data_IF_191744324874
#
_entry.id   IF_191744324874
#
_cell.length_a   1.000
_cell.length_b   1.000
_cell.length_c   1.000
_cell.angle_alpha   90.00
_cell.angle_beta   90.00
_cell.angle_gamma   90.00
#
_symmetry.space_group_name_H-M   'P 1'
#
loop_
_entity.id
_entity.type
_entity.pdbx_description
1 polymer ?
#
# COMPACT_ATOMS: atom_id res chain seq x y z
N UNK A 1 -3.18 34.29 39.49
CA UNK A 1 -2.80 33.74 38.31
C UNK A 1 -3.49 33.91 36.99
N UNK A 2 -2.97 34.59 36.16
CA UNK A 2 -3.88 34.95 34.86
C UNK A 2 -3.73 33.99 33.53
N UNK A 3 -4.95 34.06 32.70
CA UNK A 3 -4.53 32.42 31.79
C UNK A 3 -3.53 32.66 31.12
N UNK A 4 -2.81 33.84 30.98
CA UNK A 4 -1.81 33.90 29.58
C UNK A 4 -0.65 33.31 30.41
N UNK A 5 -0.67 33.40 32.07
CA UNK A 5 0.75 32.64 32.69
C UNK A 5 0.55 30.96 32.52
N UNK A 6 -0.87 30.90 32.75
CA UNK A 6 -1.33 29.25 32.99
C UNK A 6 -0.94 28.79 30.95
N UNK A 7 -1.64 29.79 30.30
CA UNK A 7 -1.11 29.17 28.89
C UNK A 7 0.91 28.84 28.52
N UNK A 8 0.99 29.72 28.97
CA UNK A 8 2.96 30.05 28.82
C UNK A 8 3.41 28.74 29.23
N UNK A 9 2.65 28.91 30.70
CA UNK A 9 3.63 27.66 31.41
C UNK A 9 3.32 25.81 30.70
N UNK A 10 1.96 25.87 30.38
CA UNK A 10 1.41 24.53 29.54
C UNK A 10 2.63 24.42 28.18
N UNK A 11 2.52 24.93 27.17
CA UNK A 11 3.03 25.50 26.28
C UNK A 11 4.73 25.63 26.50
N UNK A 12 5.50 25.69 27.02
CA UNK A 12 6.78 25.75 27.39
C UNK A 12 6.91 24.14 28.03
N UNK A 13 5.88 23.69 28.97
CA UNK A 13 6.59 22.21 29.59
C UNK A 13 6.04 20.82 28.72
N UNK A 14 5.32 21.39 27.43
CA UNK A 14 4.57 20.51 26.53
C UNK A 14 5.90 20.56 25.58
N UNK A 15 6.31 21.66 25.19
CA UNK A 15 7.63 21.76 23.68
C UNK A 15 8.80 21.34 24.68
N UNK A 16 9.06 21.33 25.64
CA UNK A 16 9.99 20.87 26.46
C UNK A 16 10.35 19.20 26.46
N UNK A 17 8.59 18.96 26.80
CA UNK A 17 8.86 17.21 26.82
C UNK A 17 8.54 16.49 25.76
N UNK A 18 8.39 17.23 24.29
CA UNK A 18 8.47 16.98 22.93
C UNK A 18 9.91 17.30 22.51
N UNK A 19 10.80 18.00 23.14
CA UNK A 19 11.77 18.07 22.25
C UNK A 19 12.82 16.94 23.41
N UNK A 20 12.78 16.79 24.52
CA UNK A 20 13.61 15.99 25.45
C UNK A 20 13.18 14.68 24.42
N UNK A 21 11.74 14.66 24.91
CA UNK A 21 11.93 12.67 23.89
C UNK A 21 11.96 12.96 22.65
N UNK A 22 12.25 13.59 21.41
CA UNK A 22 12.88 13.28 20.25
C UNK A 22 14.19 13.67 20.30
N UNK A 23 15.07 14.21 21.54
CA UNK A 23 16.75 13.96 21.67
C UNK A 23 16.86 12.59 22.20
N UNK A 24 15.98 12.03 23.05
CA UNK A 24 16.65 10.84 23.71
C UNK A 24 16.01 9.59 22.94
N UNK A 25 14.98 9.38 22.52
CA UNK A 25 14.32 8.39 21.03
C UNK A 25 14.72 8.88 19.47
N UNK A 26 15.32 10.07 19.77
CA UNK A 26 14.69 10.42 18.36
C UNK A 26 13.31 10.82 17.66
N UNK A 27 13.59 11.25 16.05
CA UNK A 27 12.21 11.20 15.12
C UNK A 27 10.93 9.36 15.79
N UNK A 28 9.74 9.90 15.12
CA UNK A 28 9.07 8.54 15.73
C UNK A 28 9.08 7.99 14.34
N UNK A 29 9.94 6.00 14.71
CA UNK A 29 10.06 5.16 13.76
C UNK A 29 8.46 5.00 12.09
N UNK A 30 9.03 5.33 11.36
CA UNK A 30 7.68 5.90 10.01
C UNK A 30 8.11 3.91 8.99
N UNK A 31 8.72 3.01 9.58
CA UNK A 31 9.07 2.20 8.98
C UNK A 31 7.69 1.50 8.98
N UNK A 32 7.40 0.39 7.65
CA UNK A 32 6.19 -0.49 7.52
C UNK A 32 6.98 -1.77 8.09
N UNK A 33 6.75 -1.68 9.10
CA UNK A 33 6.63 -3.38 9.65
C UNK A 33 5.86 -4.35 9.49
N UNK A 34 6.07 -5.26 9.15
CA UNK A 34 4.86 -6.14 8.08
C UNK A 34 5.59 -7.66 9.32
N UNK A 35 4.18 -7.75 10.18
CA UNK A 35 4.19 -9.14 10.99
C UNK A 35 3.19 -10.33 10.43
N UNK A 36 3.50 -10.91 9.69
CA UNK A 36 3.14 -11.98 9.14
C UNK A 36 1.68 -12.66 9.97
N UNK A 37 1.81 -12.57 11.38
CA UNK A 37 0.78 -13.14 12.50
C UNK A 37 -0.26 -12.07 12.94
N UNK A 38 -0.05 -10.69 12.70
CA UNK A 38 -0.94 -9.91 12.25
C UNK A 38 -1.40 -9.20 11.80
N UNK A 39 -1.96 -9.97 10.14
CA UNK A 39 -2.12 -9.03 9.34
C UNK A 39 -3.20 -9.85 8.80
N UNK A 40 -4.23 -9.50 7.65
CA UNK A 40 -5.25 -10.64 7.78
C UNK A 40 -5.21 -11.57 6.98
N UNK A 41 -6.11 -12.76 6.96
CA UNK A 41 -5.15 -14.02 6.24
C UNK A 41 -5.41 -13.78 4.70
N UNK A 42 -6.33 -12.83 3.99
CA UNK A 42 -6.15 -11.94 2.63
C UNK A 42 -4.23 -11.33 2.36
N UNK A 43 -4.25 -11.26 3.46
CA UNK A 43 -2.80 -9.96 3.27
C UNK A 43 -1.59 -10.92 3.11
N UNK A 44 -0.33 -10.39 2.55
CA UNK A 44 0.91 -11.19 2.60
C UNK A 44 1.58 -9.82 2.51
N UNK A 45 3.24 -10.16 3.29
CA UNK A 45 4.04 -9.25 3.48
C UNK A 45 4.90 -8.98 1.90
N UNK A 46 5.70 -8.02 1.89
CA UNK A 46 6.50 -8.10 0.49
C UNK A 46 7.67 -9.20 1.08
N UNK A 47 8.07 -9.41 1.82
CA UNK A 47 9.28 -9.96 2.42
C UNK A 47 8.89 -12.04 2.10
N UNK A 48 7.05 -11.80 1.51
CA UNK A 48 7.41 -13.31 1.71
C UNK A 48 7.07 -13.84 0.43
N UNK A 49 7.12 -12.80 -0.62
CA UNK A 49 6.87 -12.65 -2.25
C UNK A 49 8.55 -13.04 -2.61
N UNK A 50 9.17 -14.02 -3.47
CA UNK A 50 10.27 -14.53 -4.01
C UNK A 50 10.42 -13.10 -5.08
N UNK A 51 11.46 -12.42 -5.13
CA UNK A 51 11.97 -11.98 -6.38
C UNK A 51 11.60 -12.21 -7.88
N UNK A 52 11.75 -13.76 -7.85
CA UNK A 52 11.62 -14.65 -9.08
C UNK A 52 10.11 -15.29 -9.40
N UNK A 53 9.11 -14.84 -8.01
CA UNK A 53 7.85 -15.47 -8.25
C UNK A 53 7.38 -14.60 -9.56
N UNK A 54 6.27 -15.62 -10.55
CA UNK A 54 5.59 -15.30 -11.15
C UNK A 54 4.16 -14.88 -10.80
N UNK A 55 4.06 -13.10 -10.67
CA UNK A 55 3.24 -12.82 -9.96
C UNK A 55 2.74 -11.72 -11.11
N UNK A 56 1.32 -11.55 -11.22
CA UNK A 56 0.55 -10.45 -11.75
C UNK A 56 0.57 -9.79 -10.83
N UNK A 57 0.74 -8.48 -10.50
CA UNK A 57 0.98 -7.03 -9.69
C UNK A 57 -0.17 -6.26 -10.53
N UNK A 58 -1.43 -5.79 -9.50
CA UNK A 58 -2.06 -4.90 -9.78
C UNK A 58 -2.39 -3.42 -8.92
N UNK A 59 -2.29 -2.89 -9.32
CA UNK A 59 -1.88 -1.22 -8.49
C UNK A 59 -3.63 -0.76 -8.80
N UNK A 60 -4.30 -0.92 -7.58
CA UNK A 60 -5.60 -0.34 -7.42
C UNK A 60 -5.79 1.35 -6.49
N UNK A 61 -4.02 1.87 -7.01
CA UNK A 61 -4.33 3.52 -6.97
C UNK A 61 -4.58 4.32 -8.45
N UNK A 62 -4.57 5.40 -8.14
CA UNK A 62 -5.07 6.35 -9.34
C UNK A 62 -4.38 6.11 -10.43
N UNK A 63 -4.63 6.44 -11.64
CA UNK A 63 -3.75 6.40 -12.76
C UNK A 63 -2.55 7.36 -12.35
N UNK A 64 -2.57 8.39 -12.56
CA UNK A 64 -1.45 9.39 -12.10
C UNK A 64 -0.67 9.10 -10.91
N UNK A 65 -0.88 8.14 -9.81
CA UNK A 65 0.18 7.38 -9.47
C UNK A 65 0.83 6.08 -10.03
N UNK A 66 -0.35 5.44 -10.87
CA UNK A 66 0.65 4.51 -11.46
C UNK A 66 1.38 4.97 -12.19
N UNK A 67 1.26 5.66 -13.09
CA UNK A 67 2.07 6.41 -14.33
C UNK A 67 3.48 7.23 -13.40
N UNK A 68 3.01 7.96 -12.06
CA UNK A 68 4.33 8.45 -11.91
C UNK A 68 5.14 7.60 -10.90
N UNK A 69 4.81 6.48 -10.42
CA UNK A 69 5.70 5.28 -9.81
C UNK A 69 5.07 3.82 -9.19
N UNK A 70 4.12 3.38 -10.12
CA UNK A 70 4.34 2.53 -10.39
C UNK A 70 4.88 1.47 -10.81
N UNK A 71 4.80 0.04 -9.58
CA UNK A 71 5.73 -1.26 -9.98
C UNK A 71 6.05 -1.52 -11.34
N UNK A 72 6.86 -1.85 -12.02
CA UNK A 72 7.16 -2.26 -13.11
C UNK A 72 6.63 -3.59 -13.31
N UNK A 73 5.81 -3.28 -14.42
CA UNK A 73 4.95 -4.45 -15.22
C UNK A 73 3.80 -4.75 -14.50
N UNK A 74 2.88 -3.88 -13.31
CA UNK A 74 1.92 -4.54 -13.05
C UNK A 74 0.75 -3.68 -13.87
N UNK A 75 0.09 -4.06 -13.31
CA UNK A 75 -1.46 -3.57 -14.58
C UNK A 75 -2.24 -2.40 -13.85
N UNK A 76 -2.63 -1.27 -14.04
CA UNK A 76 -3.74 -0.56 -13.02
C UNK A 76 -5.40 -1.02 -13.24
N UNK A 77 -5.80 -1.41 -11.96
CA UNK A 77 -7.33 -1.60 -11.49
C UNK A 77 -7.87 -1.10 -10.77
N UNK A 78 -8.15 0.44 -11.22
CA UNK A 78 -8.83 1.13 -9.71
C UNK A 78 -10.79 1.23 -10.06
N UNK A 79 -10.97 2.03 -8.85
CA UNK A 79 -12.48 1.94 -8.84
C UNK A 79 -12.65 4.14 -9.35
N UNK A 80 -12.01 4.41 -10.15
CA UNK A 80 -11.99 5.44 -10.61
C UNK A 80 -12.70 5.52 -11.89
N UNK A 81 -14.14 6.69 -11.76
CA UNK A 81 -15.33 6.50 -12.41
C UNK A 81 -14.59 7.23 -14.08
N UNK A 82 -13.60 7.38 -14.28
CA UNK A 82 -12.74 7.98 -15.68
C UNK A 82 -12.24 6.85 -16.50
N UNK A 83 -12.03 5.42 -15.92
CA UNK A 83 -11.45 4.50 -16.15
C UNK A 83 -12.94 3.71 -16.71
N UNK A 84 -12.49 2.99 -18.24
CA UNK A 84 -13.35 2.18 -18.57
C UNK A 84 -12.97 0.89 -18.01
N UNK A 85 -13.62 0.09 -16.89
CA UNK A 85 -13.85 -0.72 -15.99
C UNK A 85 -13.74 -2.20 -17.09
N UNK A 86 -14.82 -2.34 -18.12
CA UNK A 86 -14.89 -3.51 -18.77
C UNK A 86 -14.02 -3.33 -19.55
N UNK A 87 -13.28 -2.51 -20.45
CA UNK A 87 -12.00 -2.91 -21.08
C UNK A 87 -10.62 -3.26 -20.30
N UNK A 88 -10.56 -2.74 -19.12
CA UNK A 88 -9.52 -3.20 -18.01
C UNK A 88 -9.77 -4.80 -17.61
N UNK A 89 -11.43 -4.74 -16.96
CA UNK A 89 -11.07 -6.24 -16.69
C UNK A 89 -11.31 -7.48 -17.67
N UNK A 90 -11.12 -6.96 -18.78
CA UNK A 90 -10.88 -7.97 -20.03
C UNK A 90 -9.44 -8.29 -20.23
N UNK A 91 -9.05 -7.11 -20.27
CA UNK A 91 -7.62 -7.61 -20.32
C UNK A 91 -6.59 -8.10 -19.02
N UNK A 92 -7.08 -7.53 -18.29
CA UNK A 92 -6.74 -8.21 -16.99
C UNK A 92 -7.51 -9.59 -16.70
N UNK A 93 -8.07 -10.25 -16.88
CA UNK A 93 -9.03 -11.09 -17.03
C UNK A 93 -7.61 -12.41 -18.04
N UNK A 94 -7.50 -12.42 -18.73
CA UNK A 94 -6.72 -12.85 -20.23
C UNK A 94 -5.16 -12.96 -19.04
N UNK A 95 -4.81 -12.09 -18.56
CA UNK A 95 -3.60 -11.99 -17.88
C UNK A 95 -2.97 -13.08 -16.92
N UNK A 96 -4.88 -12.88 -15.82
CA UNK A 96 -5.05 -13.82 -14.64
C UNK A 96 -4.76 -14.69 -14.96
N UNK A 97 -5.84 -15.50 -16.00
CA UNK A 97 -5.74 -16.75 -16.97
C UNK A 97 -4.45 -17.31 -16.61
N UNK A 98 -3.01 -16.51 -17.09
CA UNK A 98 -2.02 -17.10 -17.64
C UNK A 98 -1.22 -17.06 -16.44
N UNK A 99 -1.28 -16.12 -15.54
CA UNK A 99 -0.92 -16.06 -13.63
C UNK A 99 -1.45 -16.80 -13.03
N UNK A 100 -0.65 -17.68 -12.16
CA UNK A 100 -1.09 -18.34 -11.35
C UNK A 100 -1.26 -17.44 -9.96
N UNK A 101 -0.53 -16.64 -9.58
CA UNK A 101 -0.69 -15.52 -8.65
C UNK A 101 -1.24 -14.13 -8.89
N UNK A 102 -1.65 -13.75 -8.10
CA UNK A 102 -2.12 -12.18 -8.65
C UNK A 102 -2.27 -11.58 -6.89
N UNK A 103 -1.34 -10.53 -6.88
CA UNK A 103 -0.99 -9.33 -6.00
C UNK A 103 -1.64 -8.12 -6.08
N UNK A 104 -2.63 -7.73 -5.47
CA UNK A 104 -3.19 -6.38 -5.54
C UNK A 104 -2.60 -5.16 -4.57
N UNK A 105 -2.06 -4.14 -4.82
CA UNK A 105 -1.70 -3.08 -3.82
C UNK A 105 -2.31 -1.78 -4.45
N UNK A 106 -2.52 -1.06 -2.82
CA UNK A 106 -2.73 0.26 -3.07
C UNK A 106 -1.59 1.48 -2.41
N UNK A 107 -1.85 2.51 -1.91
CA UNK A 107 -1.13 3.17 -1.59
C UNK A 107 -0.14 3.15 -0.30
N UNK A 108 -1.01 2.58 0.98
CA UNK A 108 -0.82 2.01 1.81
C UNK A 108 -1.49 1.11 2.71
N UNK A 109 -1.52 0.50 3.88
CA UNK A 109 -1.69 -0.16 4.85
C UNK A 109 -3.13 0.06 5.32
N UNK A 110 -3.64 1.76 5.09
CA UNK A 110 -5.07 1.53 5.07
C UNK A 110 -6.02 2.23 4.14
N UNK A 111 -5.34 2.02 2.54
CA UNK A 111 -6.48 2.28 1.97
C UNK A 111 -7.36 1.44 1.59
N UNK A 112 -7.80 0.66 1.71
CA UNK A 112 -8.30 -0.39 1.64
C UNK A 112 -9.33 -0.59 0.41
N UNK A 113 -8.63 0.14 -0.76
CA UNK A 113 -9.03 -0.17 -2.12
C UNK A 113 -8.40 -1.46 -3.07
N UNK A 114 -7.08 -1.77 -2.52
CA UNK A 114 -6.70 -3.05 -2.64
C UNK A 114 -7.84 -4.67 -2.23
N UNK A 115 -8.08 -4.65 -1.59
CA UNK A 115 -8.98 -5.25 -1.06
C UNK A 115 -10.46 -5.37 -1.43
N UNK A 116 -11.17 -3.94 -2.15
CA UNK A 116 -12.05 -4.12 -3.20
C UNK A 116 -11.86 -4.59 -4.24
N UNK A 117 -10.46 -4.44 -4.81
CA UNK A 117 -10.46 -5.00 -6.18
C UNK A 117 -9.50 -6.54 -5.72
N UNK A 118 -9.38 -6.66 -4.96
CA UNK A 118 -8.94 -8.25 -5.19
C UNK A 118 -10.39 -9.54 -4.80
N UNK A 119 -11.72 -9.04 -3.93
CA UNK A 119 -13.10 -9.49 -4.06
C UNK A 119 -13.38 -9.22 -5.03
N UNK A 120 -13.63 -8.33 -5.72
CA UNK A 120 -13.78 -8.34 -7.26
C UNK A 120 -12.91 -9.39 -8.36
N UNK A 121 -12.15 -9.22 -8.61
CA UNK A 121 -10.92 -9.81 -9.47
C UNK A 121 -11.24 -11.41 -8.69
N UNK A 122 -12.01 -11.93 -7.20
CA UNK A 122 -12.10 -13.18 -6.82
C UNK A 122 -13.50 -13.76 -7.27
N UNK A 123 -14.30 -12.79 -7.65
CA UNK A 123 -15.88 -12.82 -7.67
C UNK A 123 -15.66 -12.98 -9.03
N UNK A 124 -14.76 -12.82 -9.94
CA UNK A 124 -14.69 -13.78 -11.68
C UNK A 124 -14.20 -15.18 -11.83
N UNK A 125 -13.65 -15.66 -11.01
CA UNK A 125 -13.61 -16.76 -10.80
C UNK A 125 -12.56 -17.58 -11.57
N UNK A 126 -11.72 -16.87 -11.74
CA UNK A 126 -10.54 -17.28 -13.19
C UNK A 126 -9.35 -18.02 -12.08
N UNK A 127 -9.74 -18.67 -11.04
CA UNK A 127 -9.04 -19.86 -10.82
C UNK A 127 -7.28 -19.39 -9.99
N UNK A 128 -7.15 -17.80 -10.00
CA UNK A 128 -5.76 -17.62 -9.65
C UNK A 128 -5.91 -17.35 -8.11
N UNK A 129 -4.88 -17.69 -7.20
CA UNK A 129 -4.50 -17.12 -5.53
C UNK A 129 -4.31 -15.85 -6.18
N UNK A 130 -5.59 -15.43 -5.23
CA UNK A 130 -5.04 -13.62 -4.96
C UNK A 130 -5.21 -13.02 -3.64
N UNK A 131 -4.16 -12.24 -3.52
CA UNK A 131 -3.84 -11.89 -2.21
C UNK A 131 -3.85 -10.16 -2.13
N UNK A 132 -3.42 -9.92 -1.27
CA UNK A 132 -3.71 -8.18 -0.76
C UNK A 132 -2.54 -7.97 -0.31
N UNK A 133 -1.22 -7.19 -0.71
CA UNK A 133 -0.01 -6.32 -0.36
C UNK A 133 -0.69 -5.27 1.22
N UNK A 134 0.20 -6.18 1.86
CA UNK A 134 0.02 -5.49 3.38
C UNK A 134 1.12 -4.57 3.21
N UNK A 135 0.70 -2.65 3.84
CA UNK A 135 1.47 -2.05 3.49
C UNK A 135 1.39 -1.27 1.85
N UNK A 136 0.88 -1.84 1.08
CA UNK A 136 0.83 -0.89 -0.43
C UNK A 136 2.16 -0.99 -1.15
N UNK A 137 1.67 0.21 -1.90
CA UNK A 137 2.79 1.22 -2.60
C UNK A 137 4.15 1.15 -1.98
N UNK A 138 3.80 1.73 -0.54
CA UNK A 138 5.21 1.96 0.40
C UNK A 138 6.19 0.95 0.90
N UNK A 139 5.88 -0.21 0.84
CA UNK A 139 5.99 -1.79 1.30
C UNK A 139 6.75 -1.78 -0.08
N UNK A 140 6.44 -1.78 -1.14
CA UNK A 140 7.22 -1.71 -2.87
C UNK A 140 8.53 -0.68 -2.21
N UNK A 141 8.18 0.19 -2.32
CA UNK A 141 9.24 1.06 -2.26
C UNK A 141 10.20 1.19 -1.47
N UNK A 142 9.80 1.14 0.06
CA UNK A 142 10.75 0.71 0.88
C UNK A 142 11.58 -0.57 0.72
N UNK A 143 10.86 -1.41 0.19
CA UNK A 143 11.96 -3.04 -0.66
C UNK A 143 12.44 -2.59 -2.01
N UNK A 144 12.55 -1.27 -2.64
CA UNK A 144 13.21 -0.66 -3.74
C UNK A 144 13.12 -1.84 -5.03
N UNK A 145 11.78 -1.96 -4.72
CA UNK A 145 11.23 -2.55 -6.18
C UNK A 145 11.21 -1.27 -6.82
N UNK A 146 10.35 -0.34 -6.62
CA UNK A 146 9.79 0.96 -7.47
C UNK A 146 11.21 1.42 -8.33
N UNK A 147 11.25 2.01 -9.42
CA UNK A 147 11.59 2.64 -10.50
C UNK A 147 11.32 4.06 -10.20
N UNK A 148 11.60 5.13 -10.40
CA UNK A 148 11.22 6.25 -10.91
C UNK A 148 11.27 6.26 -12.13
N UNK A 149 10.16 6.32 -12.88
CA UNK A 149 9.78 6.36 -14.29
C UNK A 149 10.60 7.96 -14.67
N UNK A 150 11.44 7.80 -15.57
CA UNK A 150 12.14 9.08 -16.14
C UNK A 150 11.24 10.58 -16.53
#
# INVERSE_FOLDING_TARGET
MNAFGQLVAITFVSGAAVAGTYLLKGGPERKLTCNPAAIKKDEICIQQILADAKVLWVDARSRKDWERDGLPGSVLWNLDAGEDTQTFEAEIAARIIETPRVIVYCGNENCGLSRQIAEKINALQLGAEISVLYGGWRALNEAGRIEKKP
#
